data_IF_411759207441
#
_entry.id   IF_411759207441
#
_cell.length_a   1.000
_cell.length_b   1.000
_cell.length_c   1.000
_cell.angle_alpha   90.00
_cell.angle_beta   90.00
_cell.angle_gamma   90.00
#
_symmetry.space_group_name_H-M   'P 1'
#
loop_
_entity.id
_entity.type
_entity.pdbx_description
1 polymer ?
#
# COMPACT_ATOMS: atom_id res chain seq x y z
N UNK A 1 -31.77 -7.47 -10.85
CA UNK A 1 -30.84 -7.71 -11.87
C UNK A 1 -29.95 -8.51 -10.98
N UNK A 2 -29.42 -9.57 -11.31
CA UNK A 2 -29.21 -10.58 -11.56
C UNK A 2 -27.50 -10.58 -10.84
N UNK A 3 -27.58 -11.18 -9.11
CA UNK A 3 -25.75 -10.89 -9.29
C UNK A 3 -25.12 -12.26 -8.88
N UNK A 4 -25.28 -12.61 -9.98
CA UNK A 4 -23.59 -13.52 -10.16
C UNK A 4 -22.42 -12.92 -9.60
N UNK A 5 -22.21 -13.28 -8.83
CA UNK A 5 -20.88 -13.16 -8.19
C UNK A 5 -20.30 -14.34 -8.48
N UNK A 6 -19.38 -15.10 -9.05
CA UNK A 6 -18.62 -15.94 -9.13
C UNK A 6 -16.90 -15.39 -8.11
N UNK A 7 -16.80 -16.01 -7.07
CA UNK A 7 -16.16 -16.23 -6.09
C UNK A 7 -14.53 -16.56 -6.58
N UNK A 8 -14.18 -15.93 -7.37
CA UNK A 8 -13.01 -16.26 -7.49
C UNK A 8 -12.37 -15.31 -6.45
N UNK A 9 -10.98 -15.68 -5.91
CA UNK A 9 -10.28 -15.53 -4.90
C UNK A 9 -9.65 -14.09 -5.71
N UNK A 10 -9.50 -13.13 -5.27
CA UNK A 10 -8.75 -11.86 -6.30
C UNK A 10 -7.10 -12.92 -6.25
N UNK A 11 -7.07 -12.85 -7.56
CA UNK A 11 -6.02 -13.06 -8.41
C UNK A 11 -5.26 -11.64 -8.45
N UNK A 12 -4.28 -10.95 -8.12
CA UNK A 12 -3.71 -9.96 -8.62
C UNK A 12 -3.35 -10.42 -10.00
N UNK A 13 -5.12 -9.49 -10.43
CA UNK A 13 -4.87 -9.83 -11.92
C UNK A 13 -4.25 -8.26 -12.78
N UNK A 14 -2.80 -8.38 -13.09
CA UNK A 14 -2.32 -7.33 -13.61
C UNK A 14 -2.69 -6.89 -14.49
N UNK A 15 -3.08 -5.31 -14.34
CA UNK A 15 -3.89 -4.66 -15.62
C UNK A 15 -2.29 -4.88 -16.97
N UNK A 16 -2.55 -4.95 -17.79
CA UNK A 16 -1.58 -4.83 -18.77
C UNK A 16 -2.07 -3.98 -19.90
N UNK A 17 -1.28 -3.02 -20.03
CA UNK A 17 -1.55 -2.09 -20.90
C UNK A 17 -1.26 -2.68 -22.52
N UNK A 18 -1.06 -2.81 -23.63
CA UNK A 18 -0.25 -2.57 -25.08
C UNK A 18 0.77 -1.67 -24.92
N UNK A 19 1.77 -1.87 -25.37
CA UNK A 19 2.92 -1.30 -25.88
C UNK A 19 2.66 0.24 -25.79
N UNK A 20 3.04 0.67 -24.26
CA UNK A 20 3.07 2.07 -24.39
C UNK A 20 4.39 2.86 -23.93
N UNK A 21 5.21 4.03 -24.60
CA UNK A 21 5.58 5.02 -24.53
C UNK A 21 4.94 5.75 -23.93
N UNK A 22 5.44 6.29 -22.65
CA UNK A 22 4.99 7.76 -21.85
C UNK A 22 5.99 8.69 -21.41
N UNK A 23 6.24 9.77 -22.06
CA UNK A 23 7.07 10.99 -21.76
C UNK A 23 6.42 12.22 -20.97
N UNK A 24 7.35 12.29 -19.87
CA UNK A 24 6.42 13.22 -19.01
C UNK A 24 7.21 14.22 -19.03
N UNK A 25 6.99 15.60 -19.67
CA UNK A 25 7.68 16.49 -19.95
C UNK A 25 6.79 17.50 -18.72
N UNK A 26 7.87 18.18 -17.82
CA UNK A 26 8.11 18.55 -16.31
C UNK A 26 8.26 19.74 -16.13
N UNK A 27 7.74 21.04 -15.70
CA UNK A 27 8.52 22.43 -15.29
C UNK A 27 8.87 22.76 -13.88
N UNK A 28 10.47 23.00 -13.79
CA UNK A 28 10.87 23.29 -13.09
C UNK A 28 11.09 24.59 -13.15
N UNK A 29 10.81 25.55 -13.52
CA UNK A 29 11.12 27.08 -13.67
C UNK A 29 11.24 27.42 -12.14
N UNK A 30 11.06 28.39 -11.96
CA UNK A 30 11.27 29.45 -11.03
C UNK A 30 9.60 29.98 -10.49
N UNK A 31 9.28 29.88 -11.61
CA UNK A 31 7.49 30.27 -10.77
C UNK A 31 6.51 29.27 -10.73
N UNK A 32 7.19 27.77 -10.58
CA UNK A 32 6.47 26.59 -10.31
C UNK A 32 7.16 26.80 -8.77
N UNK A 33 8.36 26.54 -8.47
CA UNK A 33 8.92 26.93 -6.91
C UNK A 33 8.84 25.35 -6.48
N UNK A 34 9.61 24.85 -5.25
CA UNK A 34 10.19 23.98 -5.09
C UNK A 34 8.44 22.96 -4.65
N UNK A 35 7.92 23.37 -3.92
CA UNK A 35 6.78 22.67 -3.27
C UNK A 35 5.55 22.16 -4.69
N UNK A 36 5.47 22.93 -5.67
CA UNK A 36 4.56 22.35 -6.30
C UNK A 36 5.22 21.52 -7.66
N UNK A 37 6.53 21.60 -7.68
CA UNK A 37 7.50 20.66 -8.24
C UNK A 37 7.12 19.56 -7.69
N UNK A 38 7.21 19.62 -6.24
CA UNK A 38 7.02 18.05 -5.77
C UNK A 38 5.93 17.42 -5.82
N UNK A 39 4.60 18.65 -5.96
CA UNK A 39 3.37 18.05 -6.54
C UNK A 39 3.61 17.32 -7.85
N UNK A 40 4.36 17.99 -8.80
CA UNK A 40 4.69 17.38 -10.07
C UNK A 40 5.14 15.68 -10.18
N UNK A 41 5.91 16.05 -9.50
CA UNK A 41 7.15 14.48 -9.15
C UNK A 41 5.81 13.88 -8.79
N UNK A 42 5.16 14.21 -7.59
CA UNK A 42 4.20 12.76 -7.07
C UNK A 42 3.13 12.70 -8.16
N UNK A 43 2.71 13.32 -8.80
CA UNK A 43 1.55 13.34 -10.11
C UNK A 43 2.23 11.77 -11.15
N UNK A 44 3.69 12.61 -11.46
CA UNK A 44 3.79 11.23 -12.25
C UNK A 44 4.08 10.03 -11.86
N UNK A 45 4.83 10.10 -10.38
CA UNK A 45 4.42 8.71 -9.74
C UNK A 45 3.28 7.95 -9.34
N UNK A 46 2.42 8.57 -9.07
CA UNK A 46 1.05 8.59 -8.93
C UNK A 46 0.22 7.47 -9.87
N UNK A 47 -0.17 8.25 -11.68
CA UNK A 47 -0.20 7.69 -12.72
C UNK A 47 0.62 7.07 -13.13
N UNK A 48 2.00 6.58 -13.11
CA UNK A 48 2.81 5.51 -13.40
C UNK A 48 2.38 4.00 -12.69
N UNK A 49 2.18 4.41 -11.02
CA UNK A 49 1.67 3.32 -10.35
C UNK A 49 0.18 2.78 -10.43
N UNK A 50 -0.54 3.63 -11.45
CA UNK A 50 -1.58 3.26 -11.79
C UNK A 50 -1.72 2.33 -12.89
N UNK A 51 -1.02 2.50 -13.49
CA UNK A 51 -0.67 1.66 -15.27
C UNK A 51 -0.41 0.52 -14.76
N UNK A 52 0.05 -0.15 -13.81
CA UNK A 52 0.37 -1.55 -13.51
C UNK A 52 2.24 -2.13 -13.57
N UNK A 53 2.13 -2.06 -14.67
CA UNK A 53 3.75 -2.87 -15.56
C UNK A 53 4.16 -1.65 -16.41
N UNK A 54 5.44 -1.80 -15.20
CA UNK A 54 6.57 -1.15 -16.19
C UNK A 54 7.27 -2.31 -17.37
N UNK A 55 7.53 -2.01 -18.45
CA UNK A 55 8.56 -2.68 -19.13
C UNK A 55 9.69 -3.42 -18.77
N UNK A 56 10.06 -4.34 -18.34
CA UNK A 56 11.65 -4.34 -18.58
C UNK A 56 12.65 -4.72 -18.69
N UNK A 57 12.01 -5.17 -20.56
CA UNK A 57 12.89 -5.07 -21.64
C UNK A 57 12.43 -4.01 -22.52
N UNK A 58 13.28 -3.25 -22.79
CA UNK A 58 13.23 -1.94 -23.90
C UNK A 58 12.47 -2.57 -24.78
N UNK A 59 12.89 -3.93 -25.56
CA UNK A 59 12.23 -4.13 -26.63
C UNK A 59 10.75 -4.90 -26.20
N UNK A 60 10.52 -5.31 -25.16
CA UNK A 60 9.36 -6.23 -24.69
C UNK A 60 8.55 -6.10 -25.52
N UNK A 61 7.07 -7.09 -26.22
CA UNK A 61 6.44 -6.89 -26.69
C UNK A 61 5.16 -5.99 -26.06
N UNK A 62 5.07 -5.86 -24.50
CA UNK A 62 4.03 -5.97 -23.31
C UNK A 62 4.30 -4.53 -22.42
N UNK A 63 3.92 -4.38 -21.98
CA UNK A 63 4.30 -2.94 -21.26
C UNK A 63 4.10 -1.58 -21.49
N UNK A 64 4.65 -0.83 -20.46
CA UNK A 64 4.40 0.40 -19.89
C UNK A 64 5.96 1.10 -20.47
N UNK A 65 6.71 1.81 -20.97
CA UNK A 65 8.25 2.49 -20.45
C UNK A 65 7.41 3.75 -20.27
N UNK A 66 8.11 4.55 -19.70
CA UNK A 66 8.12 5.48 -18.85
C UNK A 66 9.61 6.67 -19.29
N UNK A 67 9.43 7.85 -19.77
CA UNK A 67 10.39 8.55 -19.18
C UNK A 67 9.72 10.08 -18.85
N UNK A 68 11.10 10.86 -17.98
CA UNK A 68 10.59 11.95 -17.75
C UNK A 68 11.59 13.33 -17.92
N UNK A 69 11.36 14.54 -18.44
CA UNK A 69 12.25 15.39 -18.96
C UNK A 69 11.58 16.57 -18.09
N UNK A 70 12.45 17.38 -17.33
CA UNK A 70 12.12 18.60 -16.34
C UNK A 70 12.95 19.33 -16.86
N UNK A 71 12.67 20.33 -17.10
CA UNK A 71 13.15 21.67 -17.59
C UNK A 71 13.43 23.08 -16.77
N UNK A 72 13.93 24.01 -17.41
CA UNK A 72 13.66 25.60 -17.09
C UNK A 72 14.26 26.01 -18.16
N UNK A 73 15.63 26.68 -18.04
CA UNK A 73 16.72 27.59 -18.84
C UNK A 73 16.97 27.06 -19.92
N UNK A 74 17.46 27.76 -20.43
CA UNK A 74 18.17 27.42 -21.85
C UNK A 74 19.40 26.42 -21.47
N UNK A 75 19.47 25.06 -22.34
CA UNK A 75 20.33 24.10 -21.90
C UNK A 75 20.02 23.29 -20.92
N UNK A 76 18.91 23.33 -19.79
CA UNK A 76 18.90 22.86 -18.68
C UNK A 76 18.00 21.59 -18.25
N UNK A 77 18.36 20.92 -19.53
CA UNK A 77 17.24 20.13 -19.60
C UNK A 77 17.99 18.43 -18.63
N UNK A 78 17.23 17.55 -17.91
CA UNK A 78 17.51 16.84 -17.14
C UNK A 78 16.40 15.50 -17.24
N UNK A 79 16.39 14.47 -18.10
CA UNK A 79 15.88 12.57 -18.50
C UNK A 79 16.36 11.82 -17.99
N UNK A 80 14.93 11.13 -17.82
CA UNK A 80 14.87 10.13 -17.82
C UNK A 80 14.66 9.52 -18.90
N UNK A 81 15.44 8.73 -19.37
CA UNK A 81 15.25 7.55 -20.60
C UNK A 81 14.34 7.05 -20.78
N UNK A 82 13.64 6.59 -21.74
CA UNK A 82 12.58 5.11 -21.76
C UNK A 82 13.17 4.10 -22.14
N UNK A 83 14.46 3.65 -21.88
CA UNK A 83 15.24 2.87 -22.34
C UNK A 83 16.50 2.43 -21.70
N UNK A 84 16.38 3.39 -19.93
CA UNK A 84 17.07 3.21 -19.05
C UNK A 84 17.11 1.63 -18.81
N UNK A 85 18.06 1.08 -18.59
CA UNK A 85 18.16 0.06 -17.91
C UNK A 85 18.51 -0.20 -16.24
N UNK A 86 18.61 0.97 -15.74
CA UNK A 86 18.12 1.00 -14.14
C UNK A 86 16.91 1.26 -13.94
N UNK A 87 16.16 1.95 -14.71
CA UNK A 87 14.61 1.56 -14.70
C UNK A 87 13.79 0.34 -15.04
N UNK A 88 14.11 -0.56 -14.16
CA UNK A 88 13.27 -2.05 -14.61
C UNK A 88 11.89 -2.53 -13.82
N UNK A 89 11.91 -1.73 -12.92
CA UNK A 89 10.40 -1.73 -11.86
C UNK A 89 9.94 -0.37 -11.40
N UNK A 90 8.31 -0.43 -10.83
CA UNK A 90 8.06 1.10 -10.76
C UNK A 90 8.65 1.42 -9.15
N UNK A 91 9.34 0.51 -8.36
CA UNK A 91 10.23 1.06 -7.34
C UNK A 91 11.39 1.67 -8.29
N UNK A 92 12.31 1.26 -9.19
CA UNK A 92 13.42 2.06 -9.53
C UNK A 92 12.98 3.64 -10.07
N UNK A 93 11.61 3.14 -10.73
CA UNK A 93 11.03 4.54 -11.09
C UNK A 93 10.72 5.31 -10.13
N UNK A 94 10.04 5.33 -9.47
CA UNK A 94 9.76 6.10 -8.35
C UNK A 94 11.08 6.67 -7.09
N UNK A 95 12.30 5.66 -7.07
CA UNK A 95 13.37 6.50 -7.16
C UNK A 95 13.75 7.26 -7.94
N UNK A 96 13.95 7.08 -8.92
CA UNK A 96 14.75 7.70 -9.80
C UNK A 96 14.00 9.18 -10.02
N UNK A 97 12.69 9.22 -10.16
CA UNK A 97 11.14 10.58 -10.56
C UNK A 97 12.30 11.50 -8.83
N UNK A 98 11.88 10.87 -7.83
CA UNK A 98 12.02 11.11 -6.82
C UNK A 98 13.43 12.15 -6.34
N UNK A 99 14.76 11.60 -7.02
CA UNK A 99 15.79 12.32 -7.07
C UNK A 99 16.28 13.57 -8.16
N UNK A 100 14.63 13.95 -8.58
CA UNK A 100 15.30 15.06 -9.31
C UNK A 100 15.18 16.35 -8.76
N UNK A 101 16.00 16.95 -8.72
CA UNK A 101 15.65 18.12 -7.97
C UNK A 101 15.38 19.63 -8.76
N UNK A 102 14.74 20.22 -8.06
CA UNK A 102 14.30 21.75 -8.78
C UNK A 102 15.43 22.28 -8.83
N UNK A 103 15.47 22.49 -9.94
CA UNK A 103 16.40 23.37 -10.91
C UNK A 103 16.29 24.99 -10.29
N UNK A 104 15.27 25.50 -10.53
CA UNK A 104 14.95 27.21 -11.35
C UNK A 104 15.58 27.19 -12.09
N UNK A 105 14.90 28.45 -12.57
CA UNK A 105 15.23 29.65 -13.75
C UNK A 105 14.25 30.13 -14.68
N UNK A 106 14.52 30.07 -15.64
CA UNK A 106 13.71 30.31 -16.68
C UNK A 106 12.62 29.42 -16.96
N UNK A 107 11.62 29.35 -18.25
CA UNK A 107 10.38 28.35 -18.72
C UNK A 107 11.00 28.25 -20.42
N UNK A 108 11.63 27.53 -20.42
CA UNK A 108 12.17 27.33 -22.01
C UNK A 108 11.17 26.04 -22.48
N UNK A 109 10.08 26.12 -22.35
CA UNK A 109 9.18 25.20 -22.84
C UNK A 109 9.01 24.79 -23.87
N UNK A 110 9.22 25.19 -25.50
CA UNK A 110 9.22 24.84 -26.38
C UNK A 110 10.70 23.79 -27.17
N UNK A 111 11.23 24.42 -26.14
CA UNK A 111 12.79 23.95 -26.66
C UNK A 111 12.66 22.38 -25.48
N UNK A 112 12.00 22.21 -24.77
CA UNK A 112 11.94 20.82 -24.03
C UNK A 112 11.03 20.44 -25.00
N UNK A 113 9.82 20.46 -25.56
CA UNK A 113 9.55 19.86 -26.38
C UNK A 113 10.49 19.54 -27.30
N UNK A 114 11.17 19.81 -28.11
CA UNK A 114 11.77 19.60 -29.03
C UNK A 114 12.96 18.31 -28.61
N UNK A 115 13.58 18.41 -27.42
CA UNK A 115 14.17 17.67 -26.60
C UNK A 115 14.08 16.72 -26.46
N UNK A 116 12.75 16.33 -25.67
CA UNK A 116 11.87 15.68 -25.34
C UNK A 116 11.56 14.57 -26.44
N UNK A 117 10.86 14.92 -27.67
CA UNK A 117 10.98 14.23 -29.45
C UNK A 117 11.82 14.00 -29.37
N UNK A 118 13.38 14.97 -29.72
CA UNK A 118 14.89 14.44 -30.25
C UNK A 118 15.05 13.13 -29.63
N UNK A 119 15.36 12.92 -28.24
CA UNK A 119 15.82 12.59 -27.24
C UNK A 119 15.45 11.16 -27.29
N UNK A 120 13.99 11.35 -26.47
CA UNK A 120 13.31 10.07 -25.71
C UNK A 120 12.34 9.62 -26.91
N UNK A 121 11.60 10.65 -27.94
CA UNK A 121 10.77 9.47 -28.83
C UNK A 121 11.38 9.30 -29.78
N UNK A 122 12.01 10.49 -30.59
CA UNK A 122 12.13 9.29 -31.99
C UNK A 122 13.20 8.53 -32.09
N UNK A 123 14.21 8.66 -31.08
CA UNK A 123 15.35 7.67 -31.28
C UNK A 123 14.86 6.21 -30.01
N UNK A 124 14.15 6.25 -29.30
CA UNK A 124 13.51 4.99 -28.85
C UNK A 124 12.31 4.96 -29.18
N UNK A 125 11.92 5.13 -29.77
CA UNK A 125 10.32 4.70 -30.78
C UNK A 125 10.33 3.02 -31.51
N UNK A 126 9.48 2.09 -30.44
CA UNK A 126 9.19 1.05 -30.43
C UNK A 126 8.01 0.82 -31.75
N UNK A 127 8.23 0.21 -32.95
CA UNK A 127 7.47 0.11 -34.06
C UNK A 127 6.44 -0.01 -34.01
N UNK A 128 5.24 -0.74 -32.76
CA UNK A 128 3.92 -1.01 -32.29
C UNK A 128 3.56 -0.24 -30.61
N UNK A 129 4.59 0.75 -30.43
CA UNK A 129 4.07 0.89 -29.12
C UNK A 129 2.96 2.56 -29.38
N UNK A 130 2.25 2.93 -28.79
CA UNK A 130 1.65 3.89 -29.12
C UNK A 130 2.52 5.49 -27.94
N UNK A 131 2.94 6.20 -28.70
CA UNK A 131 3.50 7.44 -27.77
C UNK A 131 2.33 8.01 -27.03
N UNK A 132 2.67 8.66 -25.84
CA UNK A 132 1.73 9.71 -25.19
C UNK A 132 3.37 10.87 -24.82
N UNK A 133 2.31 11.97 -24.99
CA UNK A 133 3.42 13.08 -24.31
C UNK A 133 2.91 13.58 -23.30
N UNK A 134 2.73 13.92 -21.87
CA UNK A 134 2.38 14.57 -21.11
C UNK A 134 2.98 15.81 -20.64
N UNK A 135 2.74 17.02 -20.88
CA UNK A 135 3.27 18.50 -20.79
C UNK A 135 2.76 18.70 -19.50
N UNK A 136 3.83 19.63 -18.44
CA UNK A 136 2.67 20.28 -17.48
C UNK A 136 3.60 21.24 -17.34
N UNK A 137 2.67 22.49 -17.39
CA UNK A 137 3.40 24.12 -17.18
C UNK A 137 2.28 24.76 -16.39
N UNK A 138 2.92 26.13 -16.05
CA UNK A 138 2.24 27.32 -15.99
C UNK A 138 1.93 27.90 -16.98
N UNK A 139 2.06 27.83 -18.27
CA UNK A 139 2.08 28.49 -19.05
C UNK A 139 2.96 29.34 -19.67
N UNK A 140 3.97 29.71 -19.00
CA UNK A 140 4.67 30.73 -18.60
C UNK A 140 5.75 29.88 -20.35
N UNK A 141 6.70 31.05 -21.22
CA UNK A 141 7.58 30.78 -22.29
C UNK A 141 8.57 31.76 -21.87
N UNK A 142 9.53 31.61 -22.37
CA UNK A 142 10.89 32.31 -22.26
C UNK A 142 10.73 33.59 -23.80
N UNK A 143 10.20 34.50 -23.98
CA UNK A 143 9.62 34.87 -25.30
C UNK A 143 11.72 34.71 -26.48
N UNK A 144 12.16 34.75 -25.69
CA UNK A 144 13.75 33.88 -26.51
C UNK A 144 13.67 32.48 -27.01
N UNK A 145 13.17 31.92 -26.24
CA UNK A 145 12.36 30.54 -27.28
C UNK A 145 12.37 30.28 -27.93
N UNK A 146 12.24 29.08 -29.07
CA UNK A 146 11.86 29.34 -30.60
C UNK A 146 10.57 28.70 -30.74
N UNK A 147 9.68 29.64 -31.07
CA UNK A 147 8.37 29.41 -31.65
C UNK A 147 8.07 28.31 -32.60
N UNK A 148 8.89 27.73 -33.09
CA UNK A 148 9.28 27.06 -34.11
C UNK A 148 9.12 25.34 -33.75
N UNK A 149 9.38 25.39 -32.10
CA UNK A 149 9.36 24.16 -31.98
C UNK A 149 7.60 24.00 -31.04
N UNK A 150 6.67 24.47 -31.43
CA UNK A 150 5.81 24.69 -30.67
C UNK A 150 4.70 23.08 -30.77
N UNK A 151 4.90 23.07 -32.32
CA UNK A 151 3.85 21.58 -32.52
C UNK A 151 4.83 20.57 -32.74
N UNK A 152 6.04 20.44 -32.26
CA UNK A 152 7.17 19.53 -32.98
C UNK A 152 6.84 18.02 -31.90
N UNK A 153 5.78 18.21 -31.07
CA UNK A 153 5.48 16.74 -30.46
C UNK A 153 4.30 15.79 -31.52
N UNK A 154 3.45 17.15 -32.63
CA UNK A 154 2.52 16.60 -33.18
C UNK A 154 2.22 15.68 -34.12
N UNK A 155 4.19 15.31 -34.64
CA UNK A 155 4.31 14.59 -35.75
C UNK A 155 4.63 13.31 -35.04
N UNK A 156 4.51 12.44 -36.22
CA UNK A 156 5.19 11.14 -35.87
C UNK A 156 3.72 9.95 -34.89
N UNK A 157 3.02 10.36 -34.84
CA UNK A 157 1.87 9.63 -34.39
C UNK A 157 1.69 9.88 -32.51
N UNK A 158 2.41 10.80 -32.25
CA UNK A 158 2.60 11.27 -30.79
C UNK A 158 0.80 11.73 -30.61
N UNK A 159 0.63 11.07 -29.02
CA UNK A 159 -0.68 11.98 -28.51
C UNK A 159 -0.09 12.93 -27.83
N UNK A 160 -0.35 13.88 -27.79
CA UNK A 160 0.05 15.22 -26.90
C UNK A 160 -0.89 15.69 -25.99
N UNK A 161 -0.69 15.23 -24.47
CA UNK A 161 -1.56 15.79 -23.68
C UNK A 161 -1.17 17.02 -22.64
N UNK A 162 -1.61 18.61 -22.56
CA UNK A 162 -1.50 19.36 -22.04
C UNK A 162 -2.06 19.81 -21.09
N UNK A 163 -1.17 19.69 -19.90
CA UNK A 163 -1.80 20.40 -18.73
C UNK A 163 -1.64 21.54 -18.57
N UNK A 164 -2.54 22.62 -18.27
CA UNK A 164 -1.93 24.08 -17.91
C UNK A 164 -2.41 24.63 -16.51
N UNK A 165 -1.79 25.02 -15.44
CA UNK A 165 -2.14 24.74 -14.02
C UNK A 165 -1.82 26.55 -13.63
N UNK A 166 -2.92 26.88 -13.21
CA UNK A 166 -2.66 28.62 -12.44
C UNK A 166 -3.44 29.50 -13.35
N UNK A 167 -2.71 30.61 -13.07
CA UNK A 167 -3.58 31.89 -13.95
C UNK A 167 -3.36 32.26 -15.14
N UNK A 168 -2.87 31.16 -15.85
CA UNK A 168 -2.16 31.20 -17.16
C UNK A 168 -3.73 31.30 -18.16
N UNK A 169 -4.74 30.84 -17.64
CA UNK A 169 -5.75 31.24 -18.55
C UNK A 169 -7.13 32.72 -18.63
N UNK A 170 -6.33 33.41 -17.53
CA UNK A 170 -6.43 34.90 -17.77
C UNK A 170 -5.67 35.48 -19.16
N UNK A 171 -5.06 35.08 -19.65
CA UNK A 171 -4.13 35.61 -20.43
C UNK A 171 -4.68 34.75 -22.16
N UNK A 172 -5.22 35.06 -22.97
CA UNK A 172 -5.85 34.18 -24.00
C UNK A 172 -4.39 33.72 -25.14
N UNK A 173 -3.09 34.58 -25.09
CA UNK A 173 -2.20 34.14 -25.59
C UNK A 173 -1.55 32.57 -25.00
N UNK A 174 -1.99 32.97 -23.60
CA UNK A 174 -0.89 31.33 -22.61
C UNK A 174 -2.29 30.17 -23.37
N UNK A 175 -3.44 30.49 -23.18
CA UNK A 175 -4.06 29.26 -23.49
C UNK A 175 -4.25 28.73 -24.67
N UNK A 176 -3.85 29.77 -25.78
CA UNK A 176 -3.49 29.51 -27.29
C UNK A 176 -2.51 28.64 -27.69
N UNK A 177 -1.05 29.08 -26.58
CA UNK A 177 0.10 28.48 -26.33
C UNK A 177 -0.23 26.70 -25.70
N UNK A 178 -0.81 26.61 -24.80
CA UNK A 178 -1.22 25.28 -24.27
C UNK A 178 -2.18 24.42 -25.42
N UNK A 179 -3.30 25.25 -26.01
CA UNK A 179 -4.06 24.28 -27.01
C UNK A 179 -3.13 24.13 -27.94
N UNK A 180 -2.13 24.62 -28.41
CA UNK A 180 -1.17 24.40 -30.02
C UNK A 180 -0.22 22.98 -29.10
N UNK A 181 0.49 23.31 -28.43
CA UNK A 181 1.34 22.42 -27.65
C UNK A 181 0.35 21.08 -27.66
N UNK A 182 -1.05 20.65 -27.51
CA UNK A 182 -1.99 19.56 -27.27
C UNK A 182 -2.28 19.47 -29.25
N UNK A 183 -1.75 20.12 -29.95
CA UNK A 183 -2.03 20.07 -31.74
C UNK A 183 -2.98 20.16 -32.09
N UNK A 184 -3.45 21.27 -31.22
CA UNK A 184 -5.14 22.06 -31.44
C UNK A 184 -6.61 21.15 -31.07
N UNK A 185 -6.21 19.86 -30.46
CA UNK A 185 -7.38 19.16 -29.54
C UNK A 185 -7.59 19.10 -28.10
N UNK A 186 -8.29 20.13 -28.20
CA UNK A 186 -8.92 20.49 -27.39
C UNK A 186 -9.57 19.78 -26.17
N UNK A 187 -9.57 18.37 -26.38
CA UNK A 187 -9.86 17.30 -25.63
C UNK A 187 -8.89 16.90 -24.54
N UNK A 188 -7.61 17.24 -25.36
CA UNK A 188 -5.84 16.51 -24.78
C UNK A 188 -5.73 17.75 -23.72
N UNK A 189 -6.81 19.01 -23.75
CA UNK A 189 -5.83 20.12 -22.71
C UNK A 189 -6.77 20.17 -21.58
N UNK A 190 -6.10 20.02 -20.51
CA UNK A 190 -6.97 20.07 -19.11
C UNK A 190 -6.09 21.34 -18.62
N UNK A 191 -6.88 21.88 -17.87
CA UNK A 191 -7.04 23.63 -17.26
C UNK A 191 -7.29 23.38 -15.52
N UNK A 192 -6.13 23.62 -15.39
CA UNK A 192 -6.23 23.36 -13.64
C UNK A 192 -6.34 24.98 -13.04
N UNK A 193 -6.78 25.10 -11.81
CA UNK A 193 -6.53 26.24 -10.99
C UNK A 193 -4.89 26.11 -9.69
N UNK A 194 -4.98 24.84 -9.32
CA UNK A 194 -3.87 24.56 -8.75
C UNK A 194 -3.21 22.83 -8.85
N UNK A 195 -1.97 23.28 -8.38
CA UNK A 195 -0.84 22.38 -8.32
C UNK A 195 -1.40 21.12 -7.54
N UNK A 196 -2.29 21.33 -6.91
CA UNK A 196 -3.09 20.46 -5.82
C UNK A 196 -3.76 19.37 -6.48
N UNK A 197 -4.50 20.14 -7.79
CA UNK A 197 -4.95 19.35 -8.21
C UNK A 197 -5.12 17.78 -9.19
N UNK A 198 -3.24 18.01 -9.74
CA UNK A 198 -2.66 16.95 -10.42
C UNK A 198 -2.55 15.62 -9.67
N UNK A 199 -2.63 15.61 -8.15
CA UNK A 199 -2.87 14.88 -7.57
C UNK A 199 -3.78 14.10 -7.00
N UNK A 200 -4.83 15.44 -7.25
CA UNK A 200 -6.59 14.57 -6.95
C UNK A 200 -7.02 12.74 -7.52
N UNK A 201 -7.38 11.84 -6.78
CA UNK A 201 -7.60 10.36 -7.10
C UNK A 201 -8.60 10.73 -8.16
N UNK A 202 -9.60 11.36 -8.60
CA UNK A 202 -10.46 11.61 -9.60
C UNK A 202 -9.69 11.92 -10.85
N UNK A 203 -8.71 12.74 -11.12
CA UNK A 203 -8.08 13.37 -11.91
C UNK A 203 -6.82 11.98 -13.00
N UNK A 204 -6.14 11.36 -11.64
CA UNK A 204 -5.14 10.11 -11.69
C UNK A 204 -6.21 8.86 -12.27
N UNK A 205 -6.91 8.82 -12.25
CA UNK A 205 -7.81 8.41 -12.82
C UNK A 205 -8.37 7.94 -14.11
N UNK A 206 -8.75 9.36 -14.75
CA UNK A 206 -9.06 9.81 -15.94
C UNK A 206 -7.74 9.64 -16.74
N UNK A 207 -6.29 10.08 -16.57
CA UNK A 207 -5.06 10.04 -17.10
C UNK A 207 -4.99 8.99 -16.67
N UNK A 208 -5.12 7.57 -16.48
CA UNK A 208 -4.96 6.08 -16.16
C UNK A 208 -5.81 5.45 -17.26
N UNK A 209 -7.19 5.95 -17.66
CA UNK A 209 -8.36 5.63 -18.67
C UNK A 209 -7.84 6.18 -20.12
N UNK A 210 -7.20 7.63 -20.03
CA UNK A 210 -6.84 7.92 -20.95
C UNK A 210 -5.70 7.34 -21.75
N UNK A 211 -4.64 7.23 -21.12
CA UNK A 211 -3.41 6.68 -21.48
C UNK A 211 -2.87 5.22 -21.58
N UNK A 212 -4.16 4.71 -21.16
CA UNK A 212 -4.37 2.85 -21.50
C UNK A 212 -5.67 3.06 -21.53
N UNK A 213 -6.49 2.73 -22.85
CA UNK A 213 -7.98 2.83 -22.81
C UNK A 213 -8.40 1.27 -23.17
N UNK A 214 -7.85 0.67 -23.17
CA UNK A 214 -7.68 -0.76 -23.78
C UNK A 214 -7.19 -1.70 -22.40
N UNK A 215 -6.97 -1.87 -21.19
CA UNK A 215 -6.32 -2.86 -20.38
C UNK A 215 -6.66 -4.23 -20.36
N UNK A 216 -5.50 -4.78 -20.72
CA UNK A 216 -5.76 -6.45 -21.23
C UNK A 216 -5.29 -6.79 -19.36
N UNK A 217 -6.94 -7.34 -18.62
CA UNK A 217 -6.79 -7.41 -17.41
C UNK A 217 -5.95 -9.41 -17.87
N UNK A 218 -4.96 -9.35 -17.39
CA UNK A 218 -4.22 -10.72 -17.03
C UNK A 218 -3.92 -10.98 -15.95
N UNK A 219 -5.00 -11.87 -15.44
CA UNK A 219 -4.85 -12.79 -13.95
C UNK A 219 -3.95 -13.84 -14.62
N UNK A 220 -3.22 -14.71 -13.55
CA UNK A 220 -2.63 -15.52 -13.50
C UNK A 220 -3.57 -16.63 -14.15
N UNK A 221 -3.38 -17.66 -15.16
CA UNK A 221 -4.31 -19.28 -15.35
C UNK A 221 -3.71 -19.86 -14.09
N UNK A 222 -4.27 -19.78 -12.68
CA UNK A 222 -4.71 -20.60 -12.16
C UNK A 222 -5.91 -21.09 -12.66
N UNK A 223 -5.78 -22.70 -13.06
CA UNK A 223 -6.96 -23.48 -12.76
C UNK A 223 -7.67 -23.09 -11.74
N UNK A 224 -9.35 -22.76 -11.98
CA UNK A 224 -10.39 -22.39 -10.85
C UNK A 224 -10.61 -23.52 -10.88
N UNK A 225 -9.67 -24.49 -9.78
CA UNK A 225 -10.77 -25.31 -9.14
C UNK A 225 -12.01 -25.38 -8.40
N UNK A 226 -12.53 -25.59 -9.20
CA UNK A 226 -14.24 -25.85 -8.61
C UNK A 226 -14.12 -26.43 -7.70
N UNK A 227 -13.35 -27.35 -6.54
CA UNK A 227 -13.41 -27.75 -5.12
C UNK A 227 -12.38 -26.39 -4.63
N UNK A 228 -13.10 -25.66 -3.47
CA UNK A 228 -12.77 -24.56 -2.58
C UNK A 228 -11.47 -25.34 -2.51
N UNK A 229 -10.19 -25.59 -3.08
CA UNK A 229 -8.97 -25.24 -2.59
C UNK A 229 -8.64 -24.62 -1.35
N UNK A 230 -9.25 -24.03 -0.28
CA UNK A 230 -8.97 -23.43 0.87
C UNK A 230 -7.09 -23.17 0.48
N UNK A 231 -6.23 -21.99 0.08
CA UNK A 231 -5.06 -22.42 0.36
C UNK A 231 -4.60 -22.47 1.72
N UNK A 232 -4.33 -23.28 2.14
CA UNK A 232 -4.13 -23.74 3.57
C UNK A 232 -3.47 -23.10 4.16
N UNK A 233 -4.12 -22.12 5.10
CA UNK A 233 -4.03 -21.06 5.85
C UNK A 233 -2.52 -21.34 6.49
N UNK A 234 -1.64 -20.23 6.07
CA UNK A 234 -0.33 -20.56 6.85
C UNK A 234 0.88 -22.09 6.48
N UNK A 235 1.24 -21.22 4.66
CA UNK A 235 2.36 -22.21 4.31
C UNK A 235 3.36 -21.63 4.40
N UNK A 236 3.94 -21.41 5.87
CA UNK A 236 5.44 -20.36 6.88
C UNK A 236 4.81 -20.24 7.83
N UNK A 237 6.44 -20.44 8.75
CA UNK A 237 6.07 -20.35 10.33
C UNK A 237 6.06 -19.25 11.27
N UNK A 238 4.83 -19.17 11.92
CA UNK A 238 4.11 -18.40 12.59
C UNK A 238 3.40 -18.85 13.94
N UNK A 239 4.26 -18.43 14.60
CA UNK A 239 3.74 -18.25 15.91
C UNK A 239 2.71 -17.30 16.78
N UNK A 240 1.74 -17.30 16.67
CA UNK A 240 0.72 -16.50 17.09
C UNK A 240 0.22 -16.84 18.99
N UNK A 241 0.47 -15.59 19.36
CA UNK A 241 0.14 -15.13 20.73
C UNK A 241 -1.37 -14.52 20.72
N UNK A 242 -2.27 -15.19 21.34
CA UNK A 242 -3.60 -14.14 21.68
C UNK A 242 -3.35 -13.59 23.35
N UNK A 243 -3.82 -12.46 23.55
CA UNK A 243 -3.91 -11.82 24.48
C UNK A 243 -5.10 -11.22 24.71
N UNK A 244 -6.12 -11.90 25.35
CA UNK A 244 -7.52 -11.74 25.66
C UNK A 244 -7.53 -11.22 26.82
N UNK A 245 -8.60 -9.88 27.06
CA UNK A 245 -8.40 -9.43 28.15
C UNK A 245 -9.39 -9.80 29.24
N UNK A 246 -9.70 -10.10 30.17
CA UNK A 246 -9.91 -10.87 31.17
C UNK A 246 -10.65 -9.62 32.23
N UNK A 247 -10.77 -8.43 31.79
CA UNK A 247 -11.55 -7.69 33.00
C UNK A 247 -12.63 -7.14 33.11
N UNK A 248 -13.41 -6.83 34.04
CA UNK A 248 -14.90 -7.01 34.16
C UNK A 248 -15.81 -6.23 33.26
N UNK A 249 -15.17 -5.27 32.91
CA UNK A 249 -15.65 -4.39 31.61
C UNK A 249 -16.40 -5.57 30.27
N UNK A 250 -15.64 -6.57 30.03
CA UNK A 250 -16.26 -7.08 29.05
C UNK A 250 -16.82 -8.43 29.75
N UNK A 251 -17.09 -8.72 30.74
CA UNK A 251 -18.05 -9.41 31.18
C UNK A 251 -18.24 -11.11 30.86
N UNK A 252 -18.65 -11.84 31.56
CA UNK A 252 -18.17 -13.16 31.53
C UNK A 252 -18.64 -13.63 30.33
N UNK A 253 -20.01 -13.28 29.76
CA UNK A 253 -20.65 -13.66 28.44
C UNK A 253 -20.01 -13.76 27.20
N UNK A 254 -19.40 -12.00 27.40
CA UNK A 254 -18.64 -11.90 26.23
C UNK A 254 -16.90 -12.55 26.16
N UNK A 255 -16.51 -12.31 27.69
CA UNK A 255 -15.21 -13.99 27.72
C UNK A 255 -15.45 -15.02 27.16
N UNK A 256 -16.40 -15.45 27.09
CA UNK A 256 -16.64 -16.89 26.76
C UNK A 256 -17.17 -16.85 25.12
N UNK A 257 -17.84 -15.80 24.53
CA UNK A 257 -17.42 -15.76 23.14
C UNK A 257 -16.10 -15.16 22.47
N UNK A 258 -15.22 -14.73 23.28
CA UNK A 258 -13.92 -14.29 22.93
C UNK A 258 -13.14 -15.18 22.75
N UNK A 259 -13.01 -15.93 24.03
CA UNK A 259 -12.08 -17.55 23.35
C UNK A 259 -12.87 -18.61 22.64
N UNK A 260 -14.14 -18.65 22.25
CA UNK A 260 -14.58 -19.54 21.52
C UNK A 260 -14.43 -18.93 19.96
N UNK A 261 -13.78 -17.80 19.71
CA UNK A 261 -13.29 -17.38 18.25
C UNK A 261 -12.43 -17.61 18.61
N UNK A 262 -11.31 -17.77 19.25
CA UNK A 262 -9.46 -18.32 19.37
C UNK A 262 -9.88 -19.77 19.29
N UNK A 263 -11.07 -20.23 19.80
CA UNK A 263 -11.03 -21.83 18.92
C UNK A 263 -11.55 -21.94 17.94
N UNK A 264 -11.80 -21.22 17.54
CA UNK A 264 -12.60 -21.40 16.12
C UNK A 264 -11.62 -20.53 15.02
N UNK A 265 -10.49 -20.46 15.64
CA UNK A 265 -9.54 -19.57 14.27
C UNK A 265 -8.35 -21.06 15.06
N UNK A 266 -7.93 -21.30 15.90
CA UNK A 266 -7.35 -22.87 15.93
C UNK A 266 -7.82 -23.73 15.13
N UNK A 267 -8.95 -23.93 15.08
CA UNK A 267 -9.54 -25.03 14.28
C UNK A 267 -9.37 -24.45 12.55
N UNK A 268 -9.44 -23.56 12.54
CA UNK A 268 -9.63 -22.99 10.93
C UNK A 268 -7.65 -23.19 10.41
N UNK A 269 -6.76 -22.59 11.04
CA UNK A 269 -5.56 -22.52 11.06
C UNK A 269 -4.89 -24.13 10.66
N UNK A 270 -3.93 -24.39 9.82
CA UNK A 270 -3.38 -24.92 9.86
C UNK A 270 -2.12 -25.06 10.57
N UNK A 271 -2.54 -25.69 12.00
CA UNK A 271 -1.09 -25.96 12.56
C UNK A 271 0.10 -26.76 12.48
N UNK A 272 1.09 -26.98 13.42
CA UNK A 272 1.92 -26.93 12.95
C UNK A 272 2.22 -28.99 13.17
N UNK A 273 3.55 -29.36 12.93
CA UNK A 273 3.20 -31.01 12.86
C UNK A 273 4.02 -31.07 14.23
N UNK A 274 5.05 -30.35 14.29
CA UNK A 274 5.76 -30.22 15.79
C UNK A 274 6.69 -29.18 16.30
N UNK A 275 6.91 -28.84 17.20
CA UNK A 275 7.56 -27.76 18.32
C UNK A 275 9.03 -27.12 16.69
N UNK A 276 9.44 -27.77 15.87
CA UNK A 276 10.59 -27.49 15.03
C UNK A 276 9.60 -27.38 13.63
N UNK A 277 8.34 -27.24 13.11
CA UNK A 277 7.65 -27.35 12.04
C UNK A 277 8.52 -25.76 11.45
N UNK A 278 8.82 -26.10 10.29
CA UNK A 278 9.19 -24.92 9.51
C UNK A 278 7.91 -24.72 8.38
N UNK A 279 6.72 -24.71 9.03
CA UNK A 279 5.88 -24.33 8.37
C UNK A 279 4.72 -24.53 9.38
N UNK A 280 3.42 -24.17 8.43
CA UNK A 280 2.30 -23.83 9.95
C UNK A 280 2.24 -22.98 11.09
N UNK A 281 1.28 -22.86 11.78
CA UNK A 281 0.51 -22.12 12.36
C UNK A 281 1.06 -22.97 14.18
N UNK A 282 1.57 -22.01 15.27
CA UNK A 282 1.82 -22.69 16.75
C UNK A 282 1.29 -21.97 17.33
N UNK A 283 -0.10 -21.67 18.37
CA UNK A 283 -1.36 -20.72 18.68
C UNK A 283 -0.79 -20.80 20.63
N UNK A 284 -0.64 -19.51 21.05
CA UNK A 284 -0.66 -19.30 22.76
C UNK A 284 -1.97 -18.78 22.87
N UNK A 285 -1.99 -18.54 24.84
CA UNK A 285 -3.32 -17.92 24.76
C UNK A 285 -2.69 -17.43 26.06
N UNK A 286 -2.89 -15.86 26.26
CA UNK A 286 -2.87 -15.61 27.96
C UNK A 286 -4.09 -14.79 27.64
N UNK A 287 -4.44 -14.53 28.89
CA UNK A 287 -5.27 -13.73 29.69
C UNK A 287 -4.70 -12.53 30.36
N UNK A 288 -5.29 -11.87 30.25
CA UNK A 288 -4.27 -10.30 31.02
C UNK A 288 -5.32 -9.63 31.34
N UNK A 289 -5.58 -9.58 32.97
CA UNK A 289 -6.12 -8.71 34.00
C UNK A 289 -5.57 -7.57 34.75
N UNK A 290 -5.22 -7.43 35.84
CA UNK A 290 -4.33 -6.10 36.41
C UNK A 290 -3.07 -6.16 36.32
N UNK A 291 -1.91 -5.12 36.54
CA UNK A 291 -0.67 -5.50 36.43
C UNK A 291 -0.02 -6.71 37.04
N UNK A 292 -0.30 -7.32 37.78
CA UNK A 292 0.45 -8.67 38.59
C UNK A 292 -0.43 -9.95 37.82
N UNK A 293 -1.49 -9.38 37.43
CA UNK A 293 -2.78 -10.94 37.25
C UNK A 293 -2.77 -10.86 36.10
N UNK A 294 -2.07 -12.39 35.16
CA UNK A 294 -1.97 -12.77 34.12
C UNK A 294 -1.94 -14.21 34.23
N UNK A 295 -2.15 -15.22 33.42
CA UNK A 295 -2.84 -16.75 33.59
C UNK A 295 -2.54 -16.92 31.94
N UNK A 296 -1.57 -17.58 32.22
CA UNK A 296 -1.01 -18.49 30.96
C UNK A 296 -2.49 -19.81 30.56
N UNK A 297 -3.27 -19.13 29.65
CA UNK A 297 -4.00 -20.37 29.42
C UNK A 297 -3.32 -21.81 29.04
N UNK A 298 -2.61 -21.47 27.54
CA UNK A 298 -1.69 -22.45 27.27
C UNK A 298 -0.44 -21.81 26.52
N UNK A 299 0.91 -22.04 26.81
CA UNK A 299 1.54 -21.97 25.85
C UNK A 299 1.70 -22.12 24.28
N UNK A 300 2.86 -21.90 23.36
CA UNK A 300 2.97 -21.70 22.13
C UNK A 300 2.70 -23.37 21.90
N UNK A 301 1.67 -23.83 21.63
CA UNK A 301 1.07 -25.16 20.91
C UNK A 301 0.94 -25.55 19.58
N UNK A 302 0.48 -26.60 18.82
CA UNK A 302 0.35 -27.30 18.02
C UNK A 302 -0.64 -28.38 18.30
N UNK A 303 -1.08 -28.46 19.26
CA UNK A 303 -2.23 -29.95 19.63
C UNK A 303 -3.72 -29.32 20.02
N UNK A 304 -4.35 -29.18 19.18
CA UNK A 304 -6.02 -28.89 18.75
C UNK A 304 -6.36 -29.52 19.93
N UNK A 305 -6.13 -30.87 20.62
CA UNK A 305 -7.00 -31.26 21.79
C UNK A 305 -6.68 -30.70 23.11
N UNK A 306 -4.91 -30.23 22.94
CA UNK A 306 -4.59 -29.41 24.45
C UNK A 306 -5.49 -27.98 24.52
N UNK A 307 -5.48 -27.44 23.12
CA UNK A 307 -5.95 -25.83 23.40
C UNK A 307 -7.46 -26.28 23.32
N UNK A 308 -8.31 -27.31 23.25
CA UNK A 308 -9.49 -26.90 23.09
C UNK A 308 -10.22 -27.08 24.86
N UNK A 309 -9.21 -28.57 25.22
CA UNK A 309 -9.36 -28.74 26.82
C UNK A 309 -8.90 -27.56 27.64
N UNK A 310 -7.77 -26.89 27.29
CA UNK A 310 -7.26 -25.88 28.36
C UNK A 310 -8.49 -24.54 27.69
N UNK A 311 -9.23 -24.62 26.73
CA UNK A 311 -10.26 -23.55 26.68
C UNK A 311 -11.38 -23.78 27.85
N UNK A 312 -11.73 -24.95 27.05
CA UNK A 312 -12.86 -25.53 28.08
C UNK A 312 -12.71 -25.18 29.55
N UNK A 313 -11.72 -25.02 30.56
CA UNK A 313 -10.83 -24.83 31.32
C UNK A 313 -10.72 -23.84 32.33
N UNK A 314 -10.84 -22.63 31.10
CA UNK A 314 -10.24 -21.66 31.81
C UNK A 314 -11.41 -20.67 32.52
N UNK A 315 -10.74 -19.95 33.49
CA UNK A 315 -11.37 -19.04 34.27
C UNK A 315 -11.44 -17.62 33.97
N UNK A 316 -12.48 -17.07 33.75
CA UNK A 316 -12.26 -15.57 33.62
C UNK A 316 -12.30 -14.30 35.02
N UNK A 317 -11.10 -14.05 34.84
CA UNK A 317 -10.32 -13.31 35.72
C UNK A 317 -11.41 -12.18 36.64
N UNK A 318 -12.38 -11.75 36.06
CA UNK A 318 -12.99 -10.17 36.39
C UNK A 318 -12.32 -9.40 36.92
N UNK A 319 -11.44 -8.73 36.43
CA UNK A 319 -10.25 -8.29 37.02
C UNK A 319 -10.24 -6.79 36.61
N UNK A 320 -9.17 -5.79 36.73
CA UNK A 320 -8.71 -4.95 35.70
C UNK A 320 -7.99 -5.34 34.31
N UNK A 321 -8.10 -4.09 33.68
CA UNK A 321 -7.25 -4.00 33.00
C UNK A 321 -5.75 -3.36 32.67
N UNK A 322 -4.94 -3.87 32.27
CA UNK A 322 -3.66 -3.61 32.21
C UNK A 322 -2.36 -4.24 30.87
N UNK A 323 -2.33 -4.05 29.54
CA UNK A 323 -1.95 -3.96 28.74
C UNK A 323 -0.52 -4.06 28.45
N UNK A 324 -0.49 -3.33 29.05
CA UNK A 324 1.32 -2.79 29.12
C UNK A 324 2.16 -3.62 30.07
N UNK A 325 1.89 -4.42 31.04
CA UNK A 325 2.43 -5.29 31.94
C UNK A 325 2.05 -6.71 31.24
N UNK A 326 0.67 -6.87 30.53
CA UNK A 326 0.38 -8.05 29.72
C UNK A 326 1.06 -8.25 28.55
N UNK A 327 1.76 -7.32 27.90
CA UNK A 327 2.61 -7.54 26.79
C UNK A 327 4.09 -7.98 27.62
N UNK A 328 4.56 -7.50 28.25
CA UNK A 328 5.92 -7.54 28.94
C UNK A 328 5.83 -9.23 29.34
N UNK A 329 4.73 -9.55 30.35
CA UNK A 329 4.64 -10.92 30.56
C UNK A 329 4.29 -12.22 29.15
N UNK A 330 3.67 -11.71 28.42
CA UNK A 330 4.51 -12.68 27.15
C UNK A 330 5.53 -12.78 26.59
N UNK A 331 6.16 -11.46 26.85
CA UNK A 331 7.41 -11.82 25.91
C UNK A 331 8.55 -12.69 26.79
N UNK A 332 8.30 -12.39 27.89
CA UNK A 332 8.74 -13.13 29.41
C UNK A 332 8.73 -14.67 29.24
N UNK A 333 7.41 -14.70 28.97
CA UNK A 333 6.83 -15.83 29.43
C UNK A 333 6.24 -17.26 27.80
N UNK A 334 6.12 -16.67 26.99
CA UNK A 334 5.74 -17.35 25.96
C UNK A 334 6.56 -16.92 24.58
N UNK A 335 7.14 -16.08 24.29
CA UNK A 335 8.61 -15.62 23.57
C UNK A 335 9.91 -15.92 23.83
N UNK A 336 10.34 -15.46 24.98
CA UNK A 336 11.50 -16.26 25.70
C UNK A 336 11.12 -16.74 27.05
N UNK A 337 11.96 -17.89 27.10
CA UNK A 337 11.84 -19.01 28.61
C UNK A 337 12.69 -18.29 29.69
N UNK A 338 12.80 -18.09 30.34
CA UNK A 338 13.11 -17.33 31.49
C UNK A 338 14.50 -18.55 32.14
N UNK A 339 14.22 -20.13 32.21
CA UNK A 339 14.43 -21.10 32.58
C UNK A 339 15.59 -21.82 31.92
N UNK A 340 15.93 -21.41 30.84
CA UNK A 340 17.02 -22.07 29.93
C UNK A 340 17.69 -20.56 29.07
N UNK A 341 16.94 -19.80 28.71
CA UNK A 341 17.42 -18.85 27.49
C UNK A 341 17.02 -18.95 26.42
N UNK A 342 16.78 -19.95 26.42
CA UNK A 342 15.96 -20.01 25.00
C UNK A 342 14.83 -19.68 24.36
N UNK A 343 14.81 -19.41 23.49
CA UNK A 343 13.29 -18.72 22.99
C UNK A 343 12.10 -19.65 22.50
N UNK A 344 11.59 -19.49 22.64
CA UNK A 344 10.28 -20.57 23.06
C UNK A 344 9.56 -20.68 21.65
N UNK A 345 9.28 -19.03 21.16
CA UNK A 345 9.16 -19.07 19.96
C UNK A 345 10.27 -19.27 18.89
N UNK A 346 9.65 -19.87 17.87
CA UNK A 346 10.47 -20.19 16.65
C UNK A 346 11.76 -18.95 15.94
N UNK A 347 12.66 -19.06 15.53
CA UNK A 347 13.54 -18.02 15.38
C UNK A 347 13.26 -17.91 14.27
N UNK A 348 12.94 -18.31 13.17
CA UNK A 348 12.37 -18.41 12.15
C UNK A 348 11.01 -18.39 11.64
N UNK A 349 10.14 -18.14 12.24
CA UNK A 349 8.87 -17.96 12.27
C UNK A 349 8.84 -16.06 12.81
N UNK A 350 7.60 -15.92 12.06
CA UNK A 350 6.82 -14.67 11.90
C UNK A 350 6.17 -14.86 13.65
N UNK A 351 6.28 -13.81 14.46
CA UNK A 351 5.56 -13.41 16.05
C UNK A 351 4.59 -12.82 15.68
N UNK A 352 3.48 -12.85 15.62
CA UNK A 352 1.86 -12.19 15.14
C UNK A 352 1.53 -12.01 16.85
N UNK A 353 1.00 -11.08 17.58
CA UNK A 353 0.47 -10.04 18.57
C UNK A 353 -0.73 -10.33 18.26
N UNK A 354 -2.04 -11.21 18.86
CA UNK A 354 -3.17 -10.64 18.72
C UNK A 354 -3.74 -9.98 19.99
N UNK A 355 -4.31 -8.86 19.89
CA UNK A 355 -5.05 -8.46 21.49
C UNK A 355 -6.32 -9.04 21.11
N UNK A 356 -7.38 -8.93 22.11
CA UNK A 356 -8.69 -9.39 21.87
C UNK A 356 -9.36 -8.08 23.53
N UNK A 357 -9.59 -7.03 22.81
CA UNK A 357 -9.70 -5.95 24.20
C UNK A 357 -11.38 -5.39 23.86
N UNK A 358 -12.01 -4.90 24.75
CA UNK A 358 -13.17 -3.66 24.76
C UNK A 358 -12.75 -2.26 24.12
N UNK A 359 -11.27 -2.06 24.44
CA UNK A 359 -10.65 -0.65 23.69
C UNK A 359 -10.54 -0.02 24.73
N UNK A 360 -10.48 -0.43 25.93
CA UNK A 360 -10.29 0.23 27.34
C UNK A 360 -9.31 -0.03 28.50
N UNK A 361 -8.39 -0.44 28.37
CA UNK A 361 -7.10 -0.45 28.97
C UNK A 361 -6.42 0.53 29.98
N UNK A 362 -5.76 -0.15 31.31
CA UNK A 362 -5.22 0.45 31.34
C UNK A 362 -3.41 1.01 30.88
N UNK A 363 -2.85 2.07 30.53
CA UNK A 363 -1.94 1.80 29.59
C UNK A 363 -0.26 2.40 30.45
N UNK A 364 -0.35 2.32 31.91
CA UNK A 364 0.64 1.99 32.48
C UNK A 364 1.72 0.81 31.75
N UNK A 365 3.16 1.66 31.66
CA UNK A 365 3.98 0.86 31.16
C UNK A 365 4.52 0.39 29.68
N UNK A 366 3.02 1.42 28.94
CA UNK A 366 2.95 0.86 27.64
C UNK A 366 4.35 1.50 26.43
N UNK A 367 5.28 2.25 26.86
CA UNK A 367 5.64 2.24 25.78
C UNK A 367 7.09 1.42 26.15
N UNK A 368 7.12 1.04 27.42
CA UNK A 368 8.66 -0.57 27.36
C UNK A 368 7.60 -1.60 26.86
N UNK A 369 6.33 -1.73 26.72
CA UNK A 369 5.71 -2.72 26.58
C UNK A 369 5.85 -2.92 25.27
N UNK A 370 5.76 -1.67 24.22
CA UNK A 370 5.90 -1.51 22.76
C UNK A 370 7.39 -1.54 22.30
N UNK A 371 8.44 -1.38 23.13
CA UNK A 371 9.83 -1.15 22.71
C UNK A 371 10.00 -2.98 23.11
N UNK A 372 9.76 -3.51 23.94
CA UNK A 372 9.77 -4.71 24.14
C UNK A 372 9.21 -5.79 22.83
N UNK A 373 7.82 -5.05 22.03
CA UNK A 373 7.23 -5.94 20.65
C UNK A 373 8.16 -5.65 19.40
N UNK A 374 9.04 -4.47 19.64
CA UNK A 374 9.96 -3.81 18.52
C UNK A 374 11.01 -4.79 18.59
N UNK A 375 11.55 -5.06 19.85
CA UNK A 375 12.91 -5.82 19.98
C UNK A 375 12.39 -7.21 19.82
N UNK A 376 11.31 -7.81 19.71
CA UNK A 376 10.99 -9.41 19.12
C UNK A 376 10.09 -9.38 17.30
N UNK A 377 10.37 -8.15 16.97
CA UNK A 377 10.00 -7.92 15.99
C UNK A 377 8.67 -8.67 15.62
N UNK A 378 7.85 -8.25 16.56
CA UNK A 378 6.16 -8.71 16.80
C UNK A 378 5.56 -8.24 15.87
N UNK A 379 4.64 -8.62 14.91
CA UNK A 379 3.53 -8.29 14.32
C UNK A 379 2.05 -7.98 15.10
N UNK A 380 1.33 -6.71 15.38
CA UNK A 380 0.56 -7.01 15.81
C UNK A 380 -0.55 -6.39 15.60
N UNK A 381 -1.84 -7.02 16.01
CA UNK A 381 -3.27 -7.22 15.65
C UNK A 381 -3.94 -6.90 16.61
N UNK A 382 -4.96 -5.76 16.33
CA UNK A 382 -6.17 -5.42 17.48
C UNK A 382 -6.99 -5.77 17.25
N UNK A 383 -7.56 -7.06 17.90
CA UNK A 383 -9.49 -6.77 17.78
C UNK A 383 -9.96 -5.77 18.62
N UNK A 384 -10.87 -4.47 18.24
CA UNK A 384 -11.15 -3.87 19.42
C UNK A 384 -12.79 -4.54 19.06
N UNK A 385 -13.36 -3.87 20.51
CA UNK A 385 -14.79 -4.79 20.26
C UNK A 385 -15.72 -3.66 21.63
N UNK A 386 -16.42 -3.26 21.12
CA UNK A 386 -17.66 -2.24 21.67
C UNK A 386 -17.53 -0.99 20.54
N UNK A 387 -18.09 -0.13 21.25
CA UNK A 387 -18.40 1.47 20.91
C UNK A 387 -17.77 2.58 21.43
N UNK A 388 -17.14 2.36 22.63
CA UNK A 388 -16.08 3.27 23.64
C UNK A 388 -14.45 2.83 23.75
N UNK A 389 -14.29 3.21 22.38
CA UNK A 389 -12.40 3.08 21.98
C UNK A 389 -11.40 4.13 22.29
N UNK A 390 -10.62 3.45 23.16
CA UNK A 390 -9.36 4.60 23.00
C UNK A 390 -8.67 4.08 22.07
N UNK A 391 -9.05 4.80 20.95
CA UNK A 391 -8.20 5.03 19.58
C UNK A 391 -6.53 5.43 19.89
N UNK A 392 -6.35 6.08 20.82
CA UNK A 392 -4.52 6.60 21.13
C UNK A 392 -3.84 5.42 21.53
N UNK A 393 -4.63 4.34 22.86
CA UNK A 393 -3.77 3.34 22.83
C UNK A 393 -3.80 2.42 22.10
N UNK A 394 -5.00 2.35 21.07
CA UNK A 394 -4.76 0.88 19.86
C UNK A 394 -3.97 1.36 18.81
N UNK A 395 -3.95 2.38 18.62
CA UNK A 395 -3.02 3.05 17.61
C UNK A 395 -1.40 2.56 17.87
N UNK A 396 -1.59 2.95 18.98
CA UNK A 396 0.60 2.33 19.90
C UNK A 396 0.26 1.03 19.93
N UNK A 397 -0.82 0.50 20.52
CA UNK A 397 -0.51 -1.36 20.14
C UNK A 397 -0.33 -1.62 19.11
N UNK A 398 -1.09 -0.75 17.97
CA UNK A 398 -1.01 -1.47 16.45
C UNK A 398 0.00 -1.13 15.95
N UNK A 399 1.37 -0.58 16.72
CA UNK A 399 2.63 0.19 16.34
C UNK A 399 2.50 1.13 15.43
N UNK A 400 1.22 1.86 15.33
CA UNK A 400 0.65 2.66 14.45
C UNK A 400 0.49 1.95 13.08
N UNK A 401 -0.34 1.06 12.69
CA UNK A 401 -0.88 0.69 11.79
C UNK A 401 -2.51 0.97 11.43
N UNK A 402 -3.15 1.33 11.12
CA UNK A 402 -4.75 1.65 11.27
C UNK A 402 -5.13 0.42 11.00
N UNK A 403 -4.91 -0.48 9.70
CA UNK A 403 -5.47 -1.41 9.05
C UNK A 403 -5.42 -2.89 9.89
N UNK A 404 -4.40 -2.74 10.84
CA UNK A 404 -4.19 -4.40 11.50
C UNK A 404 -5.21 -4.37 12.89
N UNK A 405 -6.70 -2.72 13.38
CA UNK A 405 -6.88 -2.15 13.65
C UNK A 405 -8.49 -3.45 13.43
N UNK A 406 -8.78 -3.93 13.84
CA UNK A 406 -10.52 -4.89 13.57
C UNK A 406 -11.46 -4.36 14.50
N UNK A 407 -12.31 -3.54 13.81
CA UNK A 407 -13.04 -2.96 15.14
C UNK A 407 -14.56 -3.84 14.62
N UNK A 408 -15.27 -4.01 15.89
CA UNK A 408 -16.54 -4.67 15.76
C UNK A 408 -17.24 -4.54 16.84
N UNK A 409 -18.65 -4.28 16.15
CA UNK A 409 -19.65 -3.56 17.66
C UNK A 409 -20.09 -4.13 18.84
N UNK A 410 -19.78 -5.33 18.78
CA UNK A 410 -19.89 -6.27 20.02
C UNK A 410 -19.13 -7.66 19.99
N UNK A 411 -19.30 -8.63 20.39
CA UNK A 411 -18.24 -9.76 20.78
C UNK A 411 -19.53 -11.04 20.04
N UNK A 412 -20.69 -10.50 19.51
CA UNK A 412 -21.44 -11.80 18.58
C UNK A 412 -20.69 -11.37 17.10
N UNK A 413 -20.46 -10.32 16.40
CA UNK A 413 -19.56 -9.75 15.14
C UNK A 413 -18.08 -11.07 15.33
N UNK A 414 -17.41 -11.51 16.18
CA UNK A 414 -16.84 -12.59 16.29
C UNK A 414 -17.05 -13.44 14.93
N UNK A 415 -18.19 -14.10 15.60
CA UNK A 415 -18.94 -15.28 15.00
C UNK A 415 -19.51 -14.78 13.72
N UNK A 416 -19.11 -13.98 13.09
CA UNK A 416 -19.69 -13.06 11.40
C UNK A 416 -18.56 -14.09 10.94
N UNK A 417 -19.12 -14.74 9.61
CA UNK A 417 -18.18 -14.86 8.68
C UNK A 417 -17.63 -14.06 7.75
N UNK A 418 -18.16 -12.63 7.42
CA UNK A 418 -17.36 -11.66 7.20
C UNK A 418 -16.64 -10.87 8.56
N UNK A 419 -16.88 -10.99 9.33
CA UNK A 419 -15.37 -10.74 10.41
C UNK A 419 -14.73 -11.14 10.37
N UNK A 420 -15.10 -12.85 10.53
CA UNK A 420 -14.37 -13.84 10.49
C UNK A 420 -13.08 -14.39 9.41
N UNK A 421 -13.57 -14.51 8.26
CA UNK A 421 -12.97 -14.49 7.19
C UNK A 421 -11.95 -13.58 7.01
N UNK A 422 -12.62 -12.25 6.88
CA UNK A 422 -11.62 -10.81 7.33
C UNK A 422 -10.23 -11.37 8.04
N UNK A 423 -10.68 -11.30 9.51
CA UNK A 423 -9.90 -11.87 10.03
C UNK A 423 -8.45 -13.09 9.61
N UNK A 424 -9.29 -14.11 9.58
CA UNK A 424 -8.30 -15.14 8.92
C UNK A 424 -7.37 -14.37 8.03
N UNK A 425 -8.02 -14.00 6.88
CA UNK A 425 -7.04 -13.85 5.70
C UNK A 425 -5.94 -12.94 6.33
N UNK A 426 -6.37 -11.86 7.27
CA UNK A 426 -5.04 -11.23 7.67
C UNK A 426 -3.91 -11.77 8.24
N UNK A 427 -4.62 -12.87 8.68
CA UNK A 427 -3.04 -13.83 9.40
C UNK A 427 -2.50 -15.21 8.38
N UNK A 428 -2.99 -15.19 7.70
CA UNK A 428 -2.58 -16.42 6.61
C UNK A 428 -1.46 -15.77 5.53
#
# INVERSE_FOLDING_TARGET
MTYIRETCGCCDCEKRCGPLDIVFIIDSSESIGYTNFSLEKNFVINVVSRLGSIAKDPKSETGARVGVVQYSHEGTFEAIQLNDKRIDSLSSFKEAVKKLEWIAGGTWTLSALQFAYNTLIKQSQREKARVFAVVVTDGRHDPRDNDSHLQTLCVGGVTVNAIGIGDMFNMPEEDETLRSIACDKKENVQKMKLFTELVAEEFIDKMELELCPDPQIVCPDLPCQTELAVAQCIQRPVDIVFLLDGSERIGEQNFQKAHHFVEDVARSLSLARSDGDNMNARIALLQYGSENEHVVVFPLTHNLTYISDSLAQIKYLDSSSNIGSAIIYAVNNLVTKQSDGQRAARRNAELSFVFITDGITGSRNLAEAIDAMKKQNVMSTVVALGSDLDMDVLHKIALGDQSAIFQAKDYTSLSQPGFFDKFIKWIC
#
